data_IF_172365284497
#
_entry.id   IF_172365284497
#
_cell.length_a   1.000
_cell.length_b   1.000
_cell.length_c   1.000
_cell.angle_alpha   90.00
_cell.angle_beta   90.00
_cell.angle_gamma   90.00
#
_symmetry.space_group_name_H-M   'P 1'
#
loop_
_entity.id
_entity.type
_entity.pdbx_description
1 polymer ?
#
# COMPACT_ATOMS: atom_id res chain seq x y z
N UNK A 1 -42.40 -26.43 -26.36
CA UNK A 1 -42.74 -27.32 -24.98
C UNK A 1 -41.63 -26.96 -24.07
N UNK A 2 -41.63 -26.60 -23.21
CA UNK A 2 -41.40 -26.65 -21.71
C UNK A 2 -42.27 -27.66 -20.88
N UNK A 3 -41.37 -28.73 -20.61
CA UNK A 3 -41.80 -29.98 -19.57
C UNK A 3 -41.81 -28.71 -17.87
N UNK A 4 -42.19 -28.69 -17.29
CA UNK A 4 -42.35 -27.93 -15.83
C UNK A 4 -42.37 -29.45 -15.09
N UNK A 5 -40.88 -28.71 -14.19
CA UNK A 5 -40.37 -30.14 -13.11
C UNK A 5 -41.13 -29.80 -11.81
N UNK A 6 -42.16 -30.57 -11.68
CA UNK A 6 -42.98 -30.76 -10.23
C UNK A 6 -42.02 -30.38 -9.17
N UNK A 7 -42.00 -29.27 -8.69
CA UNK A 7 -41.01 -29.83 -6.72
C UNK A 7 -41.81 -30.21 -6.11
N UNK A 8 -41.10 -31.42 -5.47
CA UNK A 8 -41.94 -32.25 -3.92
C UNK A 8 -41.07 -31.80 -2.73
N UNK A 9 -42.21 -31.35 -2.08
CA UNK A 9 -42.37 -30.40 -0.59
C UNK A 9 -41.85 -31.89 0.31
N UNK A 10 -40.55 -31.21 0.66
CA UNK A 10 -40.47 -32.88 1.88
C UNK A 10 -39.58 -31.81 3.09
N UNK A 11 -39.79 -32.35 4.45
CA UNK A 11 -40.73 -31.59 5.05
C UNK A 11 -39.51 -31.30 6.35
N UNK A 12 -39.31 -30.33 7.36
CA UNK A 12 -38.32 -30.22 8.40
C UNK A 12 -38.33 -31.28 9.36
N UNK A 13 -36.96 -31.56 9.71
CA UNK A 13 -36.72 -31.66 11.43
C UNK A 13 -35.10 -31.58 11.83
N UNK A 14 -34.96 -31.04 12.55
CA UNK A 14 -33.95 -31.12 13.41
C UNK A 14 -32.56 -30.27 13.16
N UNK A 15 -32.35 -29.20 14.26
CA UNK A 15 -30.99 -28.00 14.37
C UNK A 15 -29.63 -28.72 14.08
N UNK A 16 -29.15 -28.47 12.71
CA UNK A 16 -27.62 -28.66 12.79
C UNK A 16 -27.09 -27.06 12.48
N UNK A 17 -26.45 -26.18 13.14
CA UNK A 17 -25.83 -24.65 12.79
C UNK A 17 -24.49 -25.59 12.43
N UNK A 18 -24.64 -25.37 10.73
CA UNK A 18 -23.79 -25.52 10.04
C UNK A 18 -22.93 -24.95 9.71
N UNK A 19 -22.03 -24.50 10.82
CA UNK A 19 -21.29 -22.80 10.48
C UNK A 19 -20.01 -23.38 9.26
N UNK A 20 -20.78 -22.89 8.34
CA UNK A 20 -19.99 -22.67 7.30
C UNK A 20 -18.73 -22.03 7.43
N UNK A 21 -17.79 -22.13 7.92
CA UNK A 21 -16.00 -22.12 7.71
C UNK A 21 -16.07 -21.66 6.55
N UNK A 22 -16.54 -20.07 6.74
CA UNK A 22 -16.14 -19.49 5.46
C UNK A 22 -14.63 -19.35 5.36
N UNK A 23 -14.37 -20.36 4.10
CA UNK A 23 -13.18 -20.92 3.83
C UNK A 23 -12.30 -19.31 3.24
N UNK A 24 -11.56 -18.98 4.53
CA UNK A 24 -10.71 -18.09 4.33
C UNK A 24 -10.07 -18.11 3.79
N UNK A 25 -10.27 -16.72 2.44
CA UNK A 25 -9.43 -16.67 1.24
C UNK A 25 -8.10 -16.40 1.77
N UNK A 26 -7.10 -17.13 1.27
CA UNK A 26 -5.54 -16.98 2.44
C UNK A 26 -4.95 -15.97 1.02
N UNK A 27 -5.06 -14.29 1.49
CA UNK A 27 -4.71 -13.66 0.74
C UNK A 27 -3.00 -13.79 0.99
N UNK A 28 -2.20 -12.81 0.50
CA UNK A 28 -1.41 -12.66 0.39
C UNK A 28 -1.04 -11.40 1.27
N UNK A 29 -1.29 -12.13 2.58
CA UNK A 29 -1.14 -11.16 4.12
C UNK A 29 0.08 -11.71 5.00
N UNK A 30 0.51 -11.46 5.63
CA UNK A 30 1.57 -11.18 6.60
C UNK A 30 1.12 -12.38 7.53
N UNK A 31 1.29 -13.81 8.19
CA UNK A 31 0.64 -14.48 8.95
C UNK A 31 0.67 -13.21 10.39
N UNK A 32 -0.25 -13.63 11.14
CA UNK A 32 -0.81 -13.02 12.54
C UNK A 32 -1.16 -11.52 11.79
N UNK A 33 -1.38 -11.18 10.97
CA UNK A 33 -2.08 -9.86 10.55
C UNK A 33 -3.19 -10.46 9.75
N UNK A 34 -4.29 -9.22 9.46
CA UNK A 34 -5.51 -9.38 8.47
C UNK A 34 -5.53 -8.40 7.45
N UNK A 35 -4.65 -7.01 7.93
CA UNK A 35 -4.22 -6.25 7.13
C UNK A 35 -3.31 -6.12 6.73
N UNK A 36 -2.10 -6.25 6.72
CA UNK A 36 -0.81 -6.21 5.91
C UNK A 36 -0.63 -7.66 5.05
N UNK A 37 -1.33 -7.26 3.31
CA UNK A 37 -0.76 -8.14 2.66
C UNK A 37 -1.62 -7.41 1.15
N UNK A 38 -2.13 -7.89 0.17
CA UNK A 38 -2.41 -7.91 -1.29
C UNK A 38 -3.95 -7.57 -0.82
N UNK A 39 -4.31 -5.97 -0.34
CA UNK A 39 -5.80 -6.02 0.37
C UNK A 39 -5.85 -6.46 2.49
N UNK A 40 -6.88 -7.03 2.56
CA UNK A 40 -7.49 -7.34 3.75
C UNK A 40 -7.94 -8.55 3.61
N UNK A 41 -7.83 -9.32 5.23
CA UNK A 41 -8.88 -10.79 5.28
C UNK A 41 -10.34 -10.18 6.30
N UNK A 42 -9.99 -9.21 6.67
CA UNK A 42 -10.70 -8.57 7.94
C UNK A 42 -11.85 -8.81 7.99
N UNK A 43 -13.42 -9.29 8.51
CA UNK A 43 -14.23 -9.43 8.14
C UNK A 43 -15.04 -8.29 8.91
N UNK A 44 -14.34 -7.36 9.64
CA UNK A 44 -15.01 -5.84 9.87
C UNK A 44 -13.51 -5.04 10.48
N UNK A 45 -13.70 -3.75 10.25
CA UNK A 45 -12.41 -2.92 10.86
C UNK A 45 -12.40 -2.70 11.96
N UNK A 46 -12.85 -3.37 12.78
CA UNK A 46 -12.08 -3.58 14.53
C UNK A 46 -11.13 -5.09 14.96
N UNK A 47 -11.61 -5.94 13.66
CA UNK A 47 -10.91 -7.05 13.64
C UNK A 47 -8.89 -6.75 13.29
N UNK A 48 -8.85 -7.50 14.12
CA UNK A 48 -7.25 -7.09 13.97
C UNK A 48 -6.61 -8.61 14.62
N UNK A 49 -5.79 -9.01 13.92
CA UNK A 49 -4.71 -9.96 13.95
C UNK A 49 -3.99 -10.50 15.68
N UNK A 50 -3.65 -11.60 15.74
CA UNK A 50 -2.66 -11.56 16.43
C UNK A 50 -1.46 -10.82 16.85
N UNK A 51 -1.19 -10.27 15.36
CA UNK A 51 -0.06 -9.00 15.90
C UNK A 51 -0.61 -7.60 15.70
N UNK A 52 -1.33 -7.11 16.81
CA UNK A 52 -2.55 -6.08 16.70
C UNK A 52 -1.40 -4.58 16.06
N UNK A 53 -0.10 -4.58 16.38
CA UNK A 53 0.22 -3.12 17.01
C UNK A 53 0.45 -3.22 15.36
N UNK A 54 1.66 -4.51 14.85
CA UNK A 54 1.90 -4.41 12.98
C UNK A 54 0.79 -4.34 12.02
N UNK A 55 -0.51 -4.68 12.67
CA UNK A 55 -1.56 -5.25 12.07
C UNK A 55 -2.20 -3.50 11.62
N UNK A 56 -2.47 -2.98 12.66
CA UNK A 56 -2.64 -1.73 12.59
C UNK A 56 -2.25 -0.75 11.85
N UNK A 57 -1.18 -0.49 11.83
CA UNK A 57 -0.70 -0.03 10.99
C UNK A 57 -0.85 -0.22 9.62
N UNK A 58 -0.95 -1.67 9.23
CA UNK A 58 -1.39 -1.66 7.92
C UNK A 58 -2.75 -1.32 7.48
N UNK A 59 -3.86 -1.62 9.07
CA UNK A 59 -4.93 -1.32 8.56
C UNK A 59 -4.91 0.31 8.06
N UNK A 60 -4.50 1.31 9.03
CA UNK A 60 -4.25 2.60 9.30
C UNK A 60 -4.14 2.82 7.11
N UNK A 61 -3.23 2.00 6.78
CA UNK A 61 -2.54 2.37 5.84
C UNK A 61 -3.70 2.19 4.49
N UNK A 62 -4.63 0.76 4.43
CA UNK A 62 -5.54 0.39 3.80
C UNK A 62 -6.46 1.17 3.24
N UNK A 63 -6.83 2.49 4.43
CA UNK A 63 -7.58 3.33 4.74
C UNK A 63 -7.36 4.76 4.51
N UNK A 64 -6.23 4.74 3.52
CA UNK A 64 -5.17 6.10 2.53
C UNK A 64 -6.52 6.52 1.50
N UNK A 65 -6.64 7.84 2.09
CA UNK A 65 -8.42 8.45 1.10
C UNK A 65 -7.70 8.77 -0.51
N UNK A 66 -6.54 8.74 -0.72
CA UNK A 66 -6.23 8.26 -2.29
C UNK A 66 -5.01 7.18 -2.60
N UNK A 67 -6.11 6.36 -3.19
CA UNK A 67 -5.44 5.08 -3.72
C UNK A 67 -5.92 5.19 -5.70
N UNK A 68 -4.64 4.82 -5.76
CA UNK A 68 -4.24 3.94 -7.22
C UNK A 68 -4.65 2.55 -7.56
N UNK A 69 -5.66 2.20 -7.46
CA UNK A 69 -5.71 0.34 -7.43
C UNK A 69 -5.03 -0.50 -8.35
N UNK A 70 -4.51 -1.61 -8.17
CA UNK A 70 -4.06 -2.12 -9.23
C UNK A 70 -4.96 -2.40 -10.58
N UNK A 71 -4.15 -2.49 -11.88
CA UNK A 71 -4.95 -2.26 -12.67
C UNK A 71 -5.65 -1.39 -13.25
N UNK A 72 -5.95 -0.13 -12.21
CA UNK A 72 -6.91 0.81 -12.69
C UNK A 72 -6.55 2.13 -13.00
N UNK A 73 -7.20 2.97 -13.38
CA UNK A 73 -6.64 4.59 -13.98
C UNK A 73 -6.97 5.31 -12.96
N UNK A 74 -6.54 6.01 -12.21
CA UNK A 74 -7.07 7.51 -11.26
C UNK A 74 -5.98 8.38 -11.40
N UNK A 75 -6.58 9.69 -11.26
CA UNK A 75 -5.85 10.80 -10.63
C UNK A 75 -4.87 10.93 -12.18
N UNK A 76 -5.13 10.78 -13.74
CA UNK A 76 -4.72 10.69 -14.94
C UNK A 76 -3.92 9.83 -15.07
N UNK A 77 -3.45 9.17 -13.76
CA UNK A 77 -2.25 7.90 -14.06
C UNK A 77 -3.20 6.45 -13.97
N UNK A 78 -2.66 5.79 -15.14
CA UNK A 78 -2.83 4.26 -15.45
C UNK A 78 -1.50 3.35 -14.31
N UNK A 79 -2.19 2.55 -13.22
CA UNK A 79 -1.27 1.50 -12.91
C UNK A 79 -1.73 0.55 -13.30
N UNK A 80 -0.67 -0.06 -13.90
CA UNK A 80 -0.29 -1.30 -14.81
C UNK A 80 0.56 -2.51 -13.69
N UNK A 81 0.88 -2.62 -12.60
CA UNK A 81 1.08 -2.88 -11.46
C UNK A 81 0.30 -3.94 -10.79
N UNK A 82 0.48 -5.12 -9.90
CA UNK A 82 -0.40 -5.81 -9.35
C UNK A 82 -0.87 -5.68 -8.41
N UNK A 83 0.23 -4.48 -7.46
CA UNK A 83 -0.34 -3.96 -6.41
C UNK A 83 -0.86 -2.45 -6.60
N UNK A 84 -1.21 -1.96 -5.36
CA UNK A 84 -1.85 -0.62 -5.59
C UNK A 84 -0.88 0.26 -5.05
N UNK A 85 -1.04 1.32 -5.33
CA UNK A 85 -0.16 3.22 -4.97
C UNK A 85 -1.52 3.93 -4.33
N UNK A 86 -0.47 4.08 -2.95
CA UNK A 86 -1.03 5.26 -2.12
C UNK A 86 -0.22 6.56 -2.16
N UNK A 87 -1.21 7.24 -1.77
CA UNK A 87 -0.31 8.81 -1.48
C UNK A 87 0.95 8.74 -0.78
N UNK A 88 2.47 9.77 -0.67
CA UNK A 88 3.42 9.23 -0.32
C UNK A 88 3.07 9.31 1.39
N UNK A 89 2.20 10.53 1.89
CA UNK A 89 1.95 10.58 3.01
C UNK A 89 1.46 9.54 3.87
N UNK A 90 0.65 8.96 3.28
CA UNK A 90 -0.22 7.23 3.58
C UNK A 90 1.42 6.38 3.85
N UNK A 91 1.94 6.32 2.61
CA UNK A 91 3.27 5.53 3.22
C UNK A 91 4.60 5.83 3.89
N UNK A 92 4.77 7.13 4.22
CA UNK A 92 5.49 7.44 5.01
C UNK A 92 4.94 7.73 6.09
N UNK A 93 3.70 7.77 6.80
CA UNK A 93 2.99 6.98 8.24
C UNK A 93 3.00 5.75 8.50
N UNK A 94 3.09 4.58 7.25
CA UNK A 94 3.02 3.38 7.26
C UNK A 94 4.59 3.46 7.66
N UNK A 95 5.59 3.74 7.31
CA UNK A 95 6.72 3.42 8.05
C UNK A 95 7.42 4.16 9.05
N UNK A 96 6.57 5.22 9.58
CA UNK A 96 7.26 5.69 10.98
C UNK A 96 6.07 4.88 12.09
N UNK A 97 5.07 4.35 11.72
CA UNK A 97 4.16 3.69 12.52
C UNK A 97 5.04 2.33 12.62
N UNK A 98 5.35 1.71 11.45
CA UNK A 98 6.01 0.31 11.20
C UNK A 98 7.45 0.05 12.14
N UNK A 99 8.39 1.50 12.22
CA UNK A 99 8.98 2.00 12.97
C UNK A 99 9.14 2.53 14.32
N UNK A 100 7.78 2.96 15.07
CA UNK A 100 7.78 3.03 16.05
C UNK A 100 6.99 1.66 16.65
N UNK A 101 6.45 0.56 16.00
CA UNK A 101 6.18 -0.70 16.46
C UNK A 101 7.40 -1.38 16.94
N UNK A 102 8.47 -0.95 16.11
CA UNK A 102 9.82 -1.56 16.57
C UNK A 102 9.91 -3.69 16.69
N UNK A 103 8.81 -4.09 16.18
CA UNK A 103 8.87 -5.74 16.43
C UNK A 103 9.27 -6.69 14.89
N UNK A 104 9.52 -7.61 15.08
CA UNK A 104 10.21 -8.65 13.91
C UNK A 104 9.39 -8.72 12.82
N UNK A 105 7.72 -8.39 13.40
CA UNK A 105 6.83 -8.20 12.61
C UNK A 105 6.76 -7.28 11.88
N UNK A 106 7.20 -6.00 12.38
CA UNK A 106 6.65 -4.92 11.65
C UNK A 106 8.25 -4.32 10.82
N UNK A 107 9.23 -5.23 11.16
CA UNK A 107 10.25 -5.27 10.36
C UNK A 107 10.38 -5.56 9.02
N UNK A 108 9.89 -6.93 9.35
CA UNK A 108 9.67 -8.23 7.80
C UNK A 108 8.33 -7.38 6.87
N UNK A 109 7.45 -6.77 7.64
CA UNK A 109 6.42 -6.01 6.31
C UNK A 109 6.72 -4.84 5.86
N UNK A 110 8.21 -3.84 6.84
CA UNK A 110 8.06 -2.52 6.40
C UNK A 110 9.48 -2.74 5.34
N UNK A 111 10.04 -4.00 5.09
CA UNK A 111 11.10 -4.62 4.11
C UNK A 111 10.57 -5.11 3.07
N UNK A 112 9.21 -5.98 3.24
CA UNK A 112 8.87 -6.72 1.90
C UNK A 112 8.11 -5.32 1.46
N UNK A 113 7.50 -4.90 1.97
CA UNK A 113 6.64 -3.73 1.17
C UNK A 113 7.36 -2.63 0.21
N UNK A 114 8.46 -2.00 1.03
CA UNK A 114 9.34 -0.71 1.08
C UNK A 114 10.36 -1.24 -0.06
N UNK A 115 11.33 -2.40 -0.08
CA UNK A 115 12.73 -3.11 -0.24
C UNK A 115 12.48 -3.69 -1.20
N UNK A 116 12.02 -5.05 -1.02
CA UNK A 116 11.61 -6.06 -1.96
C UNK A 116 10.11 -6.14 -3.16
N UNK A 117 8.83 -5.37 -2.85
CA UNK A 117 8.28 -5.14 -4.07
C UNK A 117 8.48 -4.06 -4.02
N UNK A 118 9.36 -2.55 -3.57
CA UNK A 118 9.49 -1.21 -3.47
C UNK A 118 8.51 -0.65 -4.12
N UNK A 119 7.04 -0.65 -3.56
CA UNK A 119 6.20 0.34 -3.85
C UNK A 119 6.29 1.48 -3.78
N UNK A 120 5.79 2.46 -5.27
CA UNK A 120 6.33 3.55 -5.20
C UNK A 120 4.86 4.30 -4.52
N UNK A 121 5.27 5.86 -4.08
CA UNK A 121 3.78 6.24 -3.94
C UNK A 121 3.52 7.61 -4.82
N UNK A 122 2.21 8.06 -4.96
CA UNK A 122 2.18 9.16 -5.84
C UNK A 122 2.15 10.35 -4.62
N UNK A 123 2.18 11.65 -5.39
CA UNK A 123 1.59 13.00 -4.60
C UNK A 123 0.66 14.03 -5.72
N UNK A 124 0.10 14.81 -5.73
CA UNK A 124 -0.56 15.64 -6.35
C UNK A 124 0.46 16.60 -7.31
N UNK A 125 0.29 17.31 -8.40
CA UNK A 125 0.33 18.07 -9.25
C UNK A 125 -0.76 18.30 -9.17
N UNK A 126 -0.69 19.96 -9.77
CA UNK A 126 -2.11 20.51 -10.47
C UNK A 126 -1.37 20.62 -11.65
N UNK A 127 -2.10 20.21 -12.68
CA UNK A 127 -1.76 20.66 -14.38
C UNK A 127 -3.46 21.08 -14.92
N UNK A 128 -2.99 21.99 -15.78
CA UNK A 128 -4.44 22.84 -16.79
C UNK A 128 -4.63 21.27 -17.65
N UNK A 129 -5.84 21.25 -18.02
CA UNK A 129 -6.59 20.06 -18.66
C UNK A 129 -7.58 20.79 -18.90
N UNK A 130 -7.94 20.53 -20.36
CA UNK A 130 -9.12 20.77 -20.96
C UNK A 130 -10.33 20.11 -20.76
N UNK A 131 -11.52 20.47 -19.42
CA UNK A 131 -12.38 20.04 -19.60
C UNK A 131 -13.74 20.25 -19.73
N UNK A 132 -13.33 20.78 -20.96
CA UNK A 132 -14.78 21.24 -22.01
C UNK A 132 -14.62 21.68 -23.19
N UNK A 133 -15.05 20.61 -24.00
CA UNK A 133 -14.26 20.89 -25.54
C UNK A 133 -15.73 21.82 -26.56
N UNK A 134 -15.64 22.28 -27.35
CA UNK A 134 -16.58 22.66 -28.35
C UNK A 134 -16.50 21.52 -28.88
N UNK A 135 -17.79 21.52 -30.30
CA UNK A 135 -18.54 20.33 -30.64
C UNK A 135 -16.94 19.78 -31.97
N UNK A 136 -16.39 21.13 -32.33
CA UNK A 136 -15.38 21.29 -33.83
C UNK A 136 -14.18 21.04 -33.19
N UNK A 137 -13.58 20.59 -31.81
CA UNK A 137 -12.76 19.85 -31.03
C UNK A 137 -11.93 20.98 -30.65
N UNK A 138 -11.96 22.35 -30.55
CA UNK A 138 -11.25 23.18 -29.72
C UNK A 138 -12.02 23.09 -28.14
N UNK A 139 -10.86 23.32 -27.34
CA UNK A 139 -11.46 23.39 -26.30
C UNK A 139 -11.72 24.76 -25.51
N UNK A 140 -12.56 24.59 -24.99
CA UNK A 140 -13.68 25.90 -24.15
C UNK A 140 -12.91 26.17 -23.04
N UNK A 141 -12.67 25.20 -22.14
CA UNK A 141 -12.16 25.83 -20.77
C UNK A 141 -11.06 24.53 -20.09
N UNK A 142 -9.63 25.21 -19.67
CA UNK A 142 -9.16 24.94 -19.24
C UNK A 142 -9.31 25.02 -17.36
N UNK A 143 -8.74 23.67 -16.74
CA UNK A 143 -9.09 23.77 -15.61
C UNK A 143 -7.66 23.41 -14.61
N UNK A 144 -6.93 23.45 -13.49
CA UNK A 144 -6.01 23.03 -13.11
C UNK A 144 -7.02 21.73 -12.14
N UNK A 145 -6.55 20.67 -12.41
CA UNK A 145 -6.78 19.39 -12.19
C UNK A 145 -5.50 18.42 -11.36
N UNK A 146 -5.95 17.51 -10.29
CA UNK A 146 -5.01 16.44 -9.53
C UNK A 146 -4.70 16.08 -10.39
N UNK A 147 -3.40 15.91 -11.01
CA UNK A 147 -2.74 14.79 -11.61
C UNK A 147 -1.84 13.66 -10.75
N UNK A 148 -1.54 12.60 -10.72
CA UNK A 148 -0.91 11.78 -9.76
C UNK A 148 0.94 11.63 -10.20
N UNK A 149 1.75 12.25 -9.55
CA UNK A 149 2.99 12.27 -10.38
C UNK A 149 3.78 11.68 -9.22
N UNK A 150 4.01 10.31 -9.92
CA UNK A 150 4.65 8.84 -9.25
C UNK A 150 6.33 9.31 -8.88
N UNK A 151 6.47 9.21 -7.38
CA UNK A 151 8.03 9.22 -6.42
C UNK A 151 8.68 7.37 -6.79
N UNK A 152 9.93 7.87 -6.64
CA UNK A 152 10.48 6.60 -6.09
C UNK A 152 10.34 5.96 -5.11
N UNK A 153 10.46 4.73 -4.57
CA UNK A 153 10.55 4.22 -2.98
C UNK A 153 11.80 4.94 -2.69
N UNK A 154 11.01 5.36 -1.50
CA UNK A 154 12.42 5.77 -0.12
C UNK A 154 12.60 4.14 0.21
N UNK A 155 13.99 3.62 0.07
CA UNK A 155 13.97 2.66 1.28
C UNK A 155 13.99 2.37 2.41
N UNK A 156 13.17 1.69 3.43
CA UNK A 156 12.48 1.06 4.55
C UNK A 156 14.01 0.69 5.38
N UNK A 157 14.93 1.56 6.04
CA UNK A 157 16.15 1.56 6.97
C UNK A 157 14.65 1.42 8.16
N UNK A 158 15.17 0.47 8.97
CA UNK A 158 15.08 -0.46 10.19
C UNK A 158 16.75 -0.36 11.04
N UNK A 159 16.93 0.82 11.29
CA UNK A 159 18.04 1.09 12.26
C UNK A 159 19.00 -0.57 12.56
N UNK A 160 19.76 -1.32 12.48
CA UNK A 160 20.17 -2.25 12.78
C UNK A 160 20.25 -2.34 14.28
N UNK A 161 19.30 -3.29 14.79
CA UNK A 161 20.01 -3.74 16.39
C UNK A 161 21.50 -4.35 16.41
N UNK A 162 22.33 -3.27 17.03
CA UNK A 162 23.49 -3.12 17.23
C UNK A 162 23.56 -4.81 17.63
N UNK A 163 24.09 -5.41 16.87
CA UNK A 163 25.05 -6.57 17.87
C UNK A 163 25.98 -6.46 18.73
N UNK A 164 25.28 -6.28 20.16
CA UNK A 164 26.09 -6.70 21.49
C UNK A 164 27.56 -7.28 21.22
N UNK A 165 28.41 -6.84 20.37
CA UNK A 165 30.01 -6.88 20.51
C UNK A 165 30.75 -6.47 19.51
N UNK A 166 31.64 -5.15 19.48
CA UNK A 166 32.78 -5.35 18.98
C UNK A 166 33.08 -4.11 17.90
N UNK A 167 34.24 -3.16 18.84
CA UNK A 167 34.31 -2.03 17.88
C UNK A 167 34.77 -2.00 16.26
N UNK A 168 34.13 -1.39 15.71
CA UNK A 168 34.71 -0.97 14.27
C UNK A 168 34.24 0.41 13.58
N UNK A 169 35.26 1.53 13.82
CA UNK A 169 34.96 2.99 12.82
C UNK A 169 33.92 3.18 11.89
N UNK A 170 33.58 3.66 11.70
CA UNK A 170 32.95 4.22 10.27
C UNK A 170 34.15 5.14 9.72
N UNK A 171 34.36 4.85 8.30
CA UNK A 171 35.48 5.76 7.34
C UNK A 171 34.70 5.69 6.43
N UNK A 172 34.51 7.30 6.40
CA UNK A 172 34.20 7.60 5.36
C UNK A 172 35.35 8.95 4.56
N UNK A 173 35.56 8.37 3.30
CA UNK A 173 36.41 9.42 2.86
C UNK A 173 35.62 10.16 2.15
N UNK A 174 35.65 11.12 2.45
CA UNK A 174 35.08 12.54 1.49
C UNK A 174 35.96 12.46 0.68
N UNK A 175 35.47 12.89 -0.76
CA UNK A 175 36.68 13.39 -1.60
C UNK A 175 36.06 14.99 -1.55
N UNK A 176 37.15 15.85 -1.49
CA UNK A 176 37.32 17.34 -1.83
C UNK A 176 37.75 17.64 -3.31
N UNK A 177 36.82 18.64 -3.67
CA UNK A 177 37.40 19.31 -5.22
C UNK A 177 37.89 20.44 -4.83
N UNK A 178 39.21 20.44 -5.83
CA UNK A 178 39.22 21.87 -6.42
C UNK A 178 40.09 22.79 -5.81
N UNK A 179 41.10 22.90 -5.34
CA UNK A 179 42.14 23.84 -4.91
C UNK A 179 42.15 25.02 -6.46
N UNK A 180 41.74 26.19 -6.69
CA UNK A 180 42.45 27.21 -7.84
C UNK A 180 42.88 28.51 -6.51
N UNK A 181 44.23 28.64 -7.27
CA UNK A 181 44.49 30.09 -6.93
C UNK A 181 44.78 30.61 -5.73
N UNK A 182 46.32 30.76 -5.19
CA UNK A 182 47.31 31.64 -5.94
C UNK A 182 48.46 32.35 -5.36
N UNK A 183 49.53 32.75 -5.85
CA UNK A 183 50.68 33.64 -5.69
C UNK A 183 51.58 33.40 -3.94
N UNK A 184 52.33 33.67 -3.75
CA UNK A 184 53.47 34.40 -3.75
C UNK A 184 54.58 34.11 -4.59
#
# INVERSE_FOLDING_TARGET
MCRKFKKRVEKEDSTVQVQVLKRSKRGFTYPGTLWCGAGNMADSYDQLGRLKSTDNCCRIHDHCPHVIHAFSSNYGYTNFKWHSICHCDCDNALKDCLRKVNDTSSRVVGQAFFNVIGVPCFEFAYEEQCVERHWYGLCKQYKKLPVAVMREAVPYDFGDTEPRRGGGRPYCPWTTPGDTKLTS
#
